data_IF_299289523047
#
_entry.id   IF_299289523047
#
_cell.length_a   1.000
_cell.length_b   1.000
_cell.length_c   1.000
_cell.angle_alpha   90.00
_cell.angle_beta   90.00
_cell.angle_gamma   90.00
#
_symmetry.space_group_name_H-M   'P 1'
#
loop_
_entity.id
_entity.type
_entity.pdbx_description
1 polymer ?
#
# COMPACT_ATOMS: atom_id res chain seq x y z
N UNK A 1 -24.13 27.36 -24.49
CA UNK A 1 -23.19 26.32 -24.05
C UNK A 1 -24.30 25.47 -23.00
N UNK A 2 -24.00 24.09 -22.73
CA UNK A 2 -25.30 23.17 -21.97
C UNK A 2 -24.72 23.03 -20.68
N UNK A 3 -25.19 23.09 -19.98
CA UNK A 3 -24.94 22.09 -18.53
C UNK A 3 -23.91 21.41 -18.13
N UNK A 4 -23.88 19.91 -19.09
CA UNK A 4 -22.37 19.52 -19.24
C UNK A 4 -21.34 20.08 -19.85
N UNK A 5 -20.98 21.08 -20.55
CA UNK A 5 -20.19 22.17 -21.18
C UNK A 5 -19.88 22.97 -19.89
N UNK A 6 -21.05 23.44 -19.17
CA UNK A 6 -20.44 24.32 -17.43
C UNK A 6 -20.01 23.74 -16.49
N UNK A 7 -20.64 22.30 -16.43
CA UNK A 7 -19.96 21.49 -15.44
C UNK A 7 -18.27 20.82 -15.93
N UNK A 8 -18.09 20.74 -16.95
CA UNK A 8 -16.46 20.33 -17.38
C UNK A 8 -15.84 21.55 -17.55
N UNK A 9 -16.18 23.06 -17.71
CA UNK A 9 -15.25 24.22 -17.86
C UNK A 9 -15.29 24.39 -16.52
N UNK A 10 -16.17 24.29 -15.22
CA UNK A 10 -16.23 24.27 -13.76
C UNK A 10 -14.57 23.08 -12.95
N UNK A 11 -14.90 22.52 -14.02
CA UNK A 11 -14.15 21.62 -13.04
C UNK A 11 -11.93 21.84 -14.28
N UNK A 12 -12.22 22.44 -14.68
CA UNK A 12 -10.77 23.14 -16.10
C UNK A 12 -10.52 22.50 -17.12
N UNK A 13 -11.46 21.69 -17.58
CA UNK A 13 -11.83 21.05 -18.97
C UNK A 13 -11.78 21.63 -19.93
N UNK A 14 -11.61 22.64 -20.15
CA UNK A 14 -11.55 23.65 -20.97
C UNK A 14 -11.22 23.33 -22.58
N UNK A 15 -10.17 22.68 -22.98
CA UNK A 15 -10.37 22.09 -24.59
C UNK A 15 -10.46 20.83 -24.57
N UNK A 16 -10.58 20.66 -26.20
CA UNK A 16 -11.45 19.13 -26.56
C UNK A 16 -10.31 18.10 -26.05
N UNK A 17 -9.16 18.40 -26.32
CA UNK A 17 -8.72 16.86 -25.38
C UNK A 17 -8.24 17.03 -24.33
N UNK A 18 -8.58 17.80 -22.95
CA UNK A 18 -8.77 17.86 -21.78
C UNK A 18 -10.03 16.76 -21.54
N UNK A 19 -11.15 17.31 -22.21
CA UNK A 19 -12.38 16.33 -22.07
C UNK A 19 -11.97 14.79 -22.69
N UNK A 20 -11.47 14.56 -23.82
CA UNK A 20 -11.36 12.92 -24.31
C UNK A 20 -10.44 12.58 -23.32
N UNK A 21 -9.65 12.70 -22.28
CA UNK A 21 -8.95 12.01 -22.02
C UNK A 21 -9.36 11.50 -20.90
N UNK A 22 -9.95 12.98 -19.89
CA UNK A 22 -11.05 12.69 -18.99
C UNK A 22 -12.23 11.90 -18.96
N UNK A 23 -12.64 11.87 -20.12
CA UNK A 23 -14.32 11.14 -20.01
C UNK A 23 -14.08 9.55 -20.84
N UNK A 24 -12.69 9.86 -21.54
CA UNK A 24 -12.28 8.24 -22.37
C UNK A 24 -11.02 7.96 -21.51
N UNK A 25 -10.20 7.92 -20.49
CA UNK A 25 -9.33 7.71 -20.23
C UNK A 25 -8.64 5.94 -20.73
N UNK A 26 -7.38 5.99 -21.40
CA UNK A 26 -6.77 5.42 -22.02
C UNK A 26 -5.82 4.56 -21.48
N UNK A 27 -6.30 4.07 -20.24
CA UNK A 27 -4.85 3.17 -19.33
C UNK A 27 -3.82 2.18 -20.25
N UNK A 28 -3.98 1.63 -21.32
CA UNK A 28 -3.20 0.96 -22.07
C UNK A 28 -2.06 2.32 -22.59
N UNK A 29 -2.35 3.51 -23.03
CA UNK A 29 -1.64 4.39 -23.62
C UNK A 29 -0.50 5.06 -22.30
N UNK A 30 -1.51 5.71 -21.64
CA UNK A 30 -0.88 6.45 -20.52
C UNK A 30 -0.29 5.10 -19.04
N UNK A 31 1.53 4.88 -19.65
CA UNK A 31 1.86 4.20 -18.73
C UNK A 31 2.78 5.19 -17.58
N UNK A 32 2.43 4.97 -16.44
CA UNK A 32 3.42 5.97 -15.27
C UNK A 32 4.07 5.07 -15.08
N UNK A 33 5.55 5.71 -14.81
CA UNK A 33 6.75 4.77 -14.37
C UNK A 33 6.34 4.13 -12.53
N UNK A 34 6.00 2.98 -12.12
CA UNK A 34 6.14 2.82 -10.49
C UNK A 34 7.17 3.57 -9.79
N UNK A 35 8.20 3.51 -10.72
CA UNK A 35 9.41 3.62 -9.30
C UNK A 35 9.47 5.29 -9.63
N UNK A 36 8.07 6.08 -9.79
CA UNK A 36 8.32 7.72 -9.48
C UNK A 36 7.75 7.48 -8.28
N UNK A 37 6.90 6.79 -7.77
CA UNK A 37 6.61 6.60 -6.26
C UNK A 37 7.60 6.63 -5.25
N UNK A 38 7.94 7.16 -4.55
CA UNK A 38 8.48 7.27 -3.37
C UNK A 38 8.94 6.04 -2.64
N UNK A 39 10.25 5.66 -2.26
CA UNK A 39 11.10 4.20 -1.80
C UNK A 39 10.43 3.14 -2.82
N UNK A 40 9.97 3.22 -3.87
CA UNK A 40 9.33 2.22 -4.51
C UNK A 40 10.30 0.64 -4.85
N UNK A 41 11.80 1.67 -5.53
CA UNK A 41 12.80 1.06 -5.46
C UNK A 41 13.65 0.03 -3.98
N UNK A 42 13.19 0.29 -3.17
CA UNK A 42 13.53 -0.10 -2.06
C UNK A 42 12.18 -1.12 -1.37
N UNK A 43 11.50 -1.11 -1.56
CA UNK A 43 10.50 -1.65 -1.51
C UNK A 43 10.66 -2.93 -2.65
N UNK A 44 10.64 -2.86 -3.50
CA UNK A 44 11.05 -3.70 -4.54
C UNK A 44 12.39 -4.94 -4.35
N UNK A 45 13.29 -3.77 -3.57
CA UNK A 45 14.81 -4.56 -2.95
C UNK A 45 14.39 -5.26 -2.03
N UNK A 46 13.95 -4.89 -1.20
CA UNK A 46 13.31 -5.84 0.27
C UNK A 46 12.63 -6.71 -0.29
N UNK A 47 11.60 -6.43 -1.04
CA UNK A 47 10.66 -7.86 -1.24
C UNK A 47 11.65 -8.98 -2.15
N UNK A 48 12.32 -8.53 -2.91
CA UNK A 48 13.16 -9.52 -3.72
C UNK A 48 13.97 -10.48 -2.62
N UNK A 49 14.94 -9.73 -1.86
CA UNK A 49 15.17 -10.28 -0.48
C UNK A 49 14.63 -11.51 0.47
N UNK A 50 13.20 -11.10 0.75
CA UNK A 50 12.71 -11.66 1.57
C UNK A 50 12.57 -13.07 0.41
N UNK A 51 12.08 -12.86 -0.63
CA UNK A 51 11.89 -14.17 -1.85
C UNK A 51 13.14 -14.72 -1.77
N UNK A 52 14.02 -14.42 -1.65
CA UNK A 52 15.58 -15.31 -1.90
C UNK A 52 15.91 -16.03 -0.02
N UNK A 53 15.86 -15.37 0.25
CA UNK A 53 16.03 -16.26 2.08
C UNK A 53 14.96 -16.47 2.26
N UNK A 54 13.84 -16.86 1.82
CA UNK A 54 12.45 -17.40 1.75
C UNK A 54 11.82 -16.94 3.59
N UNK A 55 12.07 -16.24 3.77
CA UNK A 55 11.13 -15.50 4.57
C UNK A 55 10.32 -15.45 4.61
N UNK A 56 9.41 -15.51 5.20
CA UNK A 56 8.02 -15.25 5.60
C UNK A 56 6.83 -13.78 5.52
N UNK A 57 6.65 -13.68 4.81
CA UNK A 57 5.60 -11.94 4.46
C UNK A 57 4.12 -12.61 5.11
N UNK A 58 3.92 -11.42 5.65
CA UNK A 58 1.97 -11.27 6.33
C UNK A 58 1.65 -9.64 5.80
N UNK A 59 1.11 -9.72 4.74
CA UNK A 59 0.25 -8.48 4.29
C UNK A 59 -0.84 -8.09 5.52
N UNK A 60 -0.53 -6.89 5.89
CA UNK A 60 -1.13 -6.03 6.67
C UNK A 60 -2.32 -5.41 6.02
N UNK A 61 -3.42 -5.99 5.60
CA UNK A 61 -4.04 -4.85 5.00
C UNK A 61 -5.37 -3.84 6.22
N UNK A 62 -5.95 -3.00 4.89
CA UNK A 62 -7.17 -2.40 5.72
C UNK A 62 -8.36 -3.45 5.96
N UNK A 63 -9.52 -2.98 6.94
CA UNK A 63 -10.79 -3.64 6.49
C UNK A 63 -11.90 -3.52 5.85
N UNK A 64 -11.44 -2.22 4.87
CA UNK A 64 -12.47 -1.36 4.13
C UNK A 64 -12.14 -2.28 2.53
N UNK A 65 -13.03 -1.91 1.21
CA UNK A 65 -12.66 -2.39 -0.06
C UNK A 65 -11.63 -2.15 -0.53
N UNK A 66 -10.64 -0.74 -0.38
CA UNK A 66 -9.67 -0.87 -0.93
C UNK A 66 -8.34 -1.77 -0.26
N UNK A 67 -8.26 -1.60 1.28
CA UNK A 67 -7.57 -2.34 1.83
C UNK A 67 -7.57 -4.03 1.42
N UNK A 68 -8.88 -4.33 1.10
CA UNK A 68 -9.13 -5.73 1.22
C UNK A 68 -8.69 -6.13 -0.42
N UNK A 69 -9.22 -5.49 -1.81
CA UNK A 69 -9.07 -5.73 -2.57
C UNK A 69 -7.52 -5.38 -3.13
N UNK A 70 -6.67 -4.41 -2.49
CA UNK A 70 -5.54 -4.63 -2.34
C UNK A 70 -4.50 -6.24 -1.87
N UNK A 71 -4.60 -6.37 -1.03
CA UNK A 71 -4.48 -7.61 -0.08
C UNK A 71 -4.89 -8.48 -0.92
N UNK A 72 -5.85 -8.68 -1.57
CA UNK A 72 -6.43 -10.02 -2.48
C UNK A 72 -4.87 -9.77 -3.63
N UNK A 73 -5.25 -8.50 -4.44
CA UNK A 73 -4.43 -8.41 -5.51
C UNK A 73 -2.81 -8.62 -5.03
N UNK A 74 -2.08 -8.67 -3.79
CA UNK A 74 -0.88 -8.54 -3.54
C UNK A 74 -0.50 -10.34 -2.78
N UNK A 75 -1.63 -11.10 -2.72
CA UNK A 75 -2.32 -12.59 -2.40
C UNK A 75 -1.90 -13.50 -3.72
N UNK A 76 -2.18 -12.73 -4.57
CA UNK A 76 -2.34 -13.16 -6.24
C UNK A 76 -1.02 -13.32 -6.84
N UNK A 77 -0.19 -12.10 -6.96
CA UNK A 77 0.79 -11.62 -7.37
C UNK A 77 2.31 -12.05 -6.28
N UNK A 78 1.98 -12.21 -5.57
CA UNK A 78 3.16 -12.75 -4.77
C UNK A 78 3.17 -14.42 -4.96
N UNK A 79 2.14 -14.92 -4.86
CA UNK A 79 1.89 -16.49 -5.30
C UNK A 79 2.47 -16.70 -6.70
N UNK A 80 2.03 -15.89 -7.89
CA UNK A 80 2.31 -15.75 -8.69
C UNK A 80 3.98 -15.78 -9.39
N UNK A 81 4.20 -14.82 -8.54
CA UNK A 81 5.78 -14.43 -8.95
C UNK A 81 6.47 -15.69 -7.76
N UNK A 82 6.51 -16.38 -6.91
CA UNK A 82 6.71 -17.50 -6.57
C UNK A 82 7.41 -17.25 -5.03
N UNK A 83 6.66 -16.62 -4.57
CA UNK A 83 6.97 -16.40 -3.21
C UNK A 83 6.03 -17.75 -2.62
N UNK A 84 6.38 -18.32 -1.30
CA UNK A 84 6.08 -19.70 -0.66
C UNK A 84 5.84 -19.07 0.60
N UNK A 85 6.12 -18.01 1.80
CA UNK A 85 5.14 -18.51 2.93
C UNK A 85 5.07 -16.77 2.79
N UNK A 86 3.61 -16.78 2.48
CA UNK A 86 3.01 -15.23 2.47
C UNK A 86 1.73 -15.85 3.04
N UNK A 87 1.12 -14.92 3.79
CA UNK A 87 0.29 -14.73 4.73
C UNK A 87 -1.05 -13.21 4.94
N UNK A 88 -2.14 -13.40 4.69
CA UNK A 88 -2.50 -12.11 5.22
C UNK A 88 -3.17 -11.65 6.67
N UNK A 89 -3.28 -10.69 6.99
CA UNK A 89 -3.84 -10.15 8.36
C UNK A 89 -4.87 -8.49 7.98
N UNK A 90 -6.04 -9.03 8.40
CA UNK A 90 -6.60 -8.18 8.09
C UNK A 90 -7.55 -7.61 9.57
N UNK A 91 -7.47 -6.45 9.88
CA UNK A 91 -7.80 -6.23 11.53
C UNK A 91 -9.14 -6.00 11.59
N UNK A 92 -10.04 -6.35 12.71
CA UNK A 92 -11.35 -5.96 13.17
C UNK A 92 -11.51 -4.58 13.43
N UNK A 93 -12.26 -4.21 12.74
CA UNK A 93 -12.44 -2.29 12.93
C UNK A 93 -12.73 -2.21 14.70
N UNK A 94 -13.63 -3.28 15.11
CA UNK A 94 -14.29 -2.79 16.18
C UNK A 94 -13.34 -3.43 17.33
N UNK A 95 -12.33 -4.16 17.21
CA UNK A 95 -11.42 -4.66 18.13
C UNK A 95 -10.05 -4.12 18.05
N UNK A 96 -9.43 -3.87 17.22
CA UNK A 96 -8.10 -3.46 16.84
C UNK A 96 -8.35 -1.96 16.56
N UNK A 97 -9.44 -0.98 15.66
CA UNK A 97 -9.12 -0.39 15.20
C UNK A 97 -9.07 0.04 13.54
N UNK A 98 -8.38 1.27 13.25
CA UNK A 98 -8.01 1.72 12.44
C UNK A 98 -6.39 1.65 12.08
N UNK A 99 -5.73 0.89 11.38
CA UNK A 99 -4.32 1.30 11.01
C UNK A 99 -3.30 0.37 12.37
N UNK A 100 -2.07 0.33 11.82
CA UNK A 100 -1.08 -0.86 12.88
C UNK A 100 -1.41 -0.79 14.15
N UNK A 101 -2.05 -1.35 15.15
CA UNK A 101 -1.69 -1.48 16.86
C UNK A 101 -0.67 -2.23 16.57
N UNK A 102 -0.22 -1.95 18.54
CA UNK A 102 0.79 -3.27 18.84
C UNK A 102 0.45 -4.48 19.34
N UNK A 103 -1.52 -4.45 19.76
CA UNK A 103 -1.57 -5.92 19.64
C UNK A 103 -2.39 -6.61 18.08
N UNK A 104 -2.34 -6.01 17.43
CA UNK A 104 -2.13 -6.27 15.79
C UNK A 104 -0.91 -7.36 15.62
N UNK A 105 0.22 -6.39 15.34
CA UNK A 105 1.96 -6.78 15.45
C UNK A 105 2.12 -7.96 16.07
N UNK A 106 1.62 -8.28 17.39
CA UNK A 106 1.83 -8.95 18.17
C UNK A 106 1.34 -10.45 17.38
N UNK A 107 -0.23 -10.28 16.88
CA UNK A 107 -1.05 -10.91 16.45
C UNK A 107 -0.15 -11.63 14.84
N UNK A 108 0.72 -10.80 14.02
CA UNK A 108 1.15 -10.59 13.34
C UNK A 108 2.93 -11.27 12.83
N UNK A 109 3.28 -11.03 14.49
CA UNK A 109 4.55 -12.12 14.85
C UNK A 109 4.04 -13.55 15.03
N UNK A 110 2.82 -13.20 16.31
CA UNK A 110 2.65 -14.78 15.89
C UNK A 110 2.09 -16.07 14.91
N UNK A 111 1.96 -15.23 14.06
CA UNK A 111 1.52 -15.80 12.50
C UNK A 111 3.20 -16.26 11.81
N UNK A 112 4.16 -16.11 12.23
CA UNK A 112 5.28 -15.45 12.39
C UNK A 112 6.44 -15.10 11.12
N UNK A 113 5.74 -13.86 10.89
CA UNK A 113 6.44 -12.89 9.88
C UNK A 113 8.05 -12.37 10.18
N UNK A 114 8.83 -12.33 9.38
CA UNK A 114 9.64 -11.60 8.82
C UNK A 114 9.81 -10.49 8.47
N UNK A 115 8.61 -10.13 7.49
CA UNK A 115 8.33 -9.01 6.80
C UNK A 115 6.96 -8.73 7.00
N UNK A 116 6.53 -7.47 7.81
CA UNK A 116 4.61 -6.86 7.20
C UNK A 116 5.10 -6.24 6.19
N UNK A 117 3.94 -6.38 4.91
CA UNK A 117 3.96 -5.29 3.96
C UNK A 117 2.23 -4.69 4.20
N UNK A 118 2.43 -3.97 4.54
CA UNK A 118 0.86 -2.71 4.69
C UNK A 118 0.21 -2.75 3.36
N UNK A 119 -0.60 -2.64 3.69
CA UNK A 119 -1.63 -1.87 1.67
C UNK A 119 -2.81 -1.09 2.90
N UNK A 120 -2.83 -0.25 2.02
CA UNK A 120 -4.29 1.13 2.26
C UNK A 120 -3.86 1.44 3.69
N UNK A 121 -2.49 1.35 4.29
CA UNK A 121 -2.70 1.48 6.18
C UNK A 121 -0.85 1.99 6.26
N UNK A 122 -0.23 2.76 7.65
CA UNK A 122 0.70 2.33 7.66
C UNK A 122 1.52 4.05 7.75
N UNK A 123 1.20 4.69 6.97
CA UNK A 123 1.61 6.12 6.53
C UNK A 123 1.92 7.03 8.35
N UNK A 124 1.17 6.93 8.84
CA UNK A 124 1.72 7.34 10.44
C UNK A 124 1.50 6.47 11.57
N UNK A 125 1.81 5.36 11.30
CA UNK A 125 2.19 4.36 12.42
C UNK A 125 3.33 3.77 12.99
N UNK A 126 4.31 5.14 13.26
CA UNK A 126 5.29 5.02 13.61
C UNK A 126 5.74 4.38 14.60
N UNK A 127 4.74 4.43 16.21
CA UNK A 127 5.17 3.94 16.85
C UNK A 127 4.97 2.33 16.74
N UNK A 128 3.97 1.58 16.18
CA UNK A 128 3.74 0.69 15.92
C UNK A 128 4.87 -0.25 14.73
N UNK A 129 5.23 0.53 13.77
CA UNK A 129 6.28 0.23 12.86
C UNK A 129 7.54 0.02 14.25
N UNK A 130 7.99 1.16 14.70
CA UNK A 130 9.08 0.75 15.88
C UNK A 130 9.12 -0.15 16.80
N UNK A 131 8.23 -0.74 16.87
CA UNK A 131 7.72 -1.78 17.63
C UNK A 131 7.57 -3.27 16.99
N UNK A 132 7.44 -3.19 15.46
CA UNK A 132 7.72 -4.31 14.63
C UNK A 132 9.03 -4.64 14.34
N UNK A 133 10.00 -3.27 14.31
CA UNK A 133 11.19 -3.78 14.36
C UNK A 133 11.78 -4.28 15.41
N UNK A 134 11.44 -3.48 16.52
CA UNK A 134 12.16 -3.98 17.94
C UNK A 134 11.67 -5.66 18.41
N UNK A 135 11.14 -6.59 17.57
CA UNK A 135 10.63 -7.50 17.61
C UNK A 135 11.56 -8.45 16.37
N UNK A 136 12.14 -7.48 15.59
CA UNK A 136 12.78 -8.60 14.50
C UNK A 136 11.99 -8.84 13.27
N UNK A 137 11.22 -7.54 12.88
CA UNK A 137 10.45 -7.55 12.02
C UNK A 137 10.31 -6.02 11.06
N UNK A 138 10.13 -6.67 9.76
CA UNK A 138 10.79 -5.51 8.72
C UNK A 138 9.26 -4.74 8.38
N UNK A 139 9.32 -3.67 8.21
CA UNK A 139 8.22 -3.53 7.66
C UNK A 139 8.37 -2.77 6.02
N UNK A 140 7.20 -2.56 5.10
CA UNK A 140 7.49 -2.20 3.87
C UNK A 140 5.89 -1.61 4.07
N UNK A 141 6.03 -0.64 4.17
CA UNK A 141 4.44 0.48 4.33
C UNK A 141 4.21 0.88 2.74
N UNK A 142 2.84 0.60 1.74
CA UNK A 142 2.52 1.18 1.40
C UNK A 142 0.79 1.62 1.59
N UNK A 143 0.59 2.88 0.87
CA UNK A 143 -0.76 3.61 1.85
C UNK A 143 -0.57 5.14 0.73
N UNK A 144 -1.75 5.46 1.03
CA UNK A 144 -2.11 6.39 0.22
C UNK A 144 -2.76 7.94 0.94
N UNK A 145 -2.92 7.43 2.49
CA UNK A 145 -3.27 8.46 3.43
C UNK A 145 -2.46 9.47 3.74
N UNK A 146 -2.79 10.51 4.64
CA UNK A 146 -1.83 11.29 5.08
C UNK A 146 -1.08 11.29 5.32
N UNK A 147 0.28 11.52 5.33
CA UNK A 147 1.56 11.21 6.05
C UNK A 147 1.91 12.78 6.88
N UNK A 148 2.93 12.17 7.69
CA UNK A 148 3.82 13.00 9.16
C UNK A 148 4.64 13.59 8.23
N UNK A 149 5.34 14.43 9.22
CA UNK A 149 5.84 14.98 8.87
C UNK A 149 7.52 14.52 8.39
N UNK A 150 7.78 13.70 9.14
CA UNK A 150 8.51 12.22 9.24
C UNK A 150 7.99 11.35 8.65
N UNK A 151 8.47 10.55 7.54
CA UNK A 151 8.47 9.23 7.17
C UNK A 151 8.47 8.03 8.68
N UNK A 152 7.65 7.26 8.73
CA UNK A 152 7.96 6.11 9.35
C UNK A 152 9.23 5.43 9.56
N UNK A 153 9.53 4.78 10.93
CA UNK A 153 10.74 4.09 10.52
C UNK A 153 11.19 2.47 9.79
N UNK A 154 10.49 2.21 8.58
CA UNK A 154 10.64 1.80 7.83
C UNK A 154 11.08 1.23 7.38
N UNK A 155 11.40 -0.12 6.26
CA UNK A 155 12.41 0.11 5.38
C UNK A 155 11.74 0.47 4.17
N UNK A 156 10.88 0.76 3.37
CA UNK A 156 10.14 1.70 2.63
C UNK A 156 8.94 2.49 2.85
N UNK A 157 8.89 3.71 3.01
CA UNK A 157 7.60 4.11 2.60
C UNK A 157 7.09 4.53 1.20
N UNK A 158 6.25 3.75 0.62
CA UNK A 158 5.87 4.00 -1.12
C UNK A 158 4.14 4.46 -0.09
N UNK A 159 4.14 5.94 -0.21
CA UNK A 159 2.72 6.44 -0.99
C UNK A 159 2.87 7.68 -1.93
N UNK A 160 2.04 8.22 -2.32
CA UNK A 160 2.47 8.88 -3.69
C UNK A 160 2.00 10.90 -2.76
N UNK A 161 2.37 11.01 -2.10
CA UNK A 161 2.48 12.08 -1.30
C UNK A 161 3.55 12.71 -0.85
#
# INVERSE_FOLDING_TARGET
MTLFEKILAARGLTTRAAREEFLHPNYASVKHDPFLLPDMRKAVDRLKKAHAEGEKIVIYGDYDIDGLSATAILLDAFGKFGFKEVDAFIPNRFVEGYGMTMGAVDKVRNMGADLIVTVDTGSLCHAEIEYASSLGIDTVVTDHHNVAETPPPSVAAVNPK
#
